data_IF_010084398756
#
_entry.id   IF_010084398756
#
_cell.length_a   1.000
_cell.length_b   1.000
_cell.length_c   1.000
_cell.angle_alpha   90.00
_cell.angle_beta   90.00
_cell.angle_gamma   90.00
#
_symmetry.space_group_name_H-M   'P 1'
#
loop_
_entity.id
_entity.type
_entity.pdbx_description
1 polymer ?
#
# COMPACT_ATOMS: atom_id res chain seq x y z
N UNK A 1 -0.52 -10.12 -9.72
CA UNK A 1 -0.14 -10.55 -8.02
C UNK A 1 -0.07 -11.93 -7.67
N UNK A 2 1.02 -12.85 -7.23
CA UNK A 2 1.26 -13.93 -7.18
C UNK A 2 0.56 -13.85 -5.48
N UNK A 3 0.11 -15.19 -5.12
CA UNK A 3 -0.09 -15.64 -3.68
C UNK A 3 1.04 -16.62 -3.37
N UNK A 4 1.73 -16.55 -2.31
CA UNK A 4 2.79 -17.39 -1.35
C UNK A 4 1.49 -18.84 -1.24
N UNK A 5 0.77 -18.67 -1.11
CA UNK A 5 -0.25 -20.08 -0.07
C UNK A 5 -0.38 -20.69 -1.70
N UNK A 6 -0.66 -19.81 -2.97
CA UNK A 6 -1.28 -21.36 -3.58
C UNK A 6 -0.38 -22.06 -4.64
N UNK A 7 -0.82 -22.91 -5.63
CA UNK A 7 0.74 -23.90 -6.32
C UNK A 7 1.66 -23.75 -6.81
N UNK A 8 1.86 -22.25 -6.33
CA UNK A 8 3.05 -21.79 -7.26
C UNK A 8 4.31 -21.64 -5.89
N UNK A 9 3.57 -21.50 -4.43
CA UNK A 9 4.33 -21.57 -3.72
C UNK A 9 4.30 -23.01 -2.95
N UNK A 10 5.66 -24.12 -3.26
CA UNK A 10 5.57 -25.03 -2.28
C UNK A 10 5.74 -24.84 -0.68
N UNK A 11 6.10 -24.25 -0.26
CA UNK A 11 6.56 -23.57 1.13
C UNK A 11 5.28 -23.41 1.62
N UNK A 12 3.87 -23.03 1.26
CA UNK A 12 2.80 -22.75 1.45
C UNK A 12 2.01 -24.15 2.49
N UNK A 13 1.74 -23.64 4.15
CA UNK A 13 0.95 -24.67 4.22
C UNK A 13 -0.45 -24.34 4.49
N UNK A 14 -0.92 -25.35 4.07
CA UNK A 14 -2.64 -25.09 4.01
C UNK A 14 -3.22 -26.02 5.49
N UNK A 15 -4.02 -25.00 6.01
CA UNK A 15 -4.99 -26.09 7.10
C UNK A 15 -5.52 -26.89 6.43
N UNK A 16 -5.44 -27.88 7.06
CA UNK A 16 -6.90 -29.17 6.38
C UNK A 16 -7.47 -30.16 7.75
N UNK A 17 -8.43 -30.10 7.84
CA UNK A 17 -9.25 -30.99 8.89
C UNK A 17 -8.51 -30.54 10.67
N UNK A 18 -8.32 -29.80 11.10
CA UNK A 18 -7.81 -28.98 11.97
C UNK A 18 -6.66 -28.38 12.18
N UNK A 19 -5.35 -29.41 11.30
CA UNK A 19 -4.36 -29.63 11.69
C UNK A 19 -3.57 -28.05 11.41
N UNK A 20 -2.06 -28.10 11.79
CA UNK A 20 -1.50 -26.81 11.51
C UNK A 20 -1.35 -26.68 10.55
N UNK A 21 -1.86 -25.11 10.06
CA UNK A 21 -1.57 -24.70 8.96
C UNK A 21 -1.22 -23.07 8.96
N UNK A 22 -1.53 -22.07 8.31
CA UNK A 22 -1.36 -20.26 7.68
C UNK A 22 -2.66 -20.18 7.93
N UNK A 23 -4.02 -20.20 7.08
CA UNK A 23 -4.88 -20.00 6.50
C UNK A 23 -6.31 -21.17 6.49
N UNK A 24 -7.28 -20.76 6.85
CA UNK A 24 -8.56 -21.68 6.17
C UNK A 24 -9.37 -21.53 4.58
N UNK A 25 -8.88 -22.38 3.77
CA UNK A 25 -9.47 -21.96 2.52
C UNK A 25 -11.29 -22.02 1.97
N UNK A 26 -11.91 -20.80 2.82
CA UNK A 26 -12.75 -20.26 3.14
C UNK A 26 -13.08 -19.52 4.08
N UNK A 27 -14.19 -18.77 3.78
CA UNK A 27 -14.45 -17.69 4.99
C UNK A 27 -15.90 -17.75 5.25
N UNK A 28 -16.19 -17.68 6.74
CA UNK A 28 -17.50 -17.86 7.56
C UNK A 28 -18.42 -16.62 7.79
N UNK A 29 -17.65 -15.48 7.41
CA UNK A 29 -18.45 -14.13 7.30
C UNK A 29 -17.79 -13.06 6.27
N UNK A 30 -19.15 -12.29 6.07
CA UNK A 30 -18.44 -11.59 5.20
C UNK A 30 -17.22 -10.41 5.69
N UNK A 31 -16.78 -9.79 5.03
CA UNK A 31 -15.52 -8.77 4.98
C UNK A 31 -16.20 -7.63 5.99
N UNK A 32 -15.80 -7.42 7.22
CA UNK A 32 -16.15 -6.50 7.71
C UNK A 32 -15.12 -4.66 7.34
N UNK A 33 -14.13 -4.95 7.26
CA UNK A 33 -12.81 -4.32 7.45
C UNK A 33 -11.55 -4.89 7.76
N UNK A 34 -10.56 -3.67 8.08
CA UNK A 34 -9.13 -4.46 7.38
C UNK A 34 -8.59 -4.24 8.93
N UNK A 35 -7.87 -5.32 9.37
CA UNK A 35 -7.04 -4.96 10.40
C UNK A 35 -5.79 -4.35 10.22
N UNK A 36 -5.19 -3.47 10.51
CA UNK A 36 -3.54 -2.85 10.59
C UNK A 36 -2.90 -3.34 11.72
N UNK A 37 -1.73 -3.77 10.93
CA UNK A 37 -0.71 -4.24 11.90
C UNK A 37 0.87 -4.45 11.24
N UNK A 38 1.91 -3.90 12.27
CA UNK A 38 3.63 -4.24 11.79
C UNK A 38 3.81 -5.05 11.98
N UNK A 39 4.49 -5.90 11.13
CA UNK A 39 5.31 -7.13 11.11
C UNK A 39 6.33 -7.40 12.19
N UNK A 40 6.82 -6.26 12.53
CA UNK A 40 7.88 -6.86 14.03
C UNK A 40 8.94 -7.47 13.62
N UNK A 41 9.19 -8.20 12.25
CA UNK A 41 10.20 -8.73 11.24
C UNK A 41 11.14 -8.19 10.44
N UNK A 42 11.27 -6.94 10.19
CA UNK A 42 12.37 -6.26 9.41
C UNK A 42 11.18 -5.23 8.47
N UNK A 43 12.01 -4.84 7.41
CA UNK A 43 11.56 -4.11 6.57
C UNK A 43 11.60 -4.14 4.89
N UNK A 44 11.72 -5.46 5.05
CA UNK A 44 11.47 -6.19 3.57
C UNK A 44 10.06 -7.21 3.45
N UNK A 45 9.09 -7.13 2.38
CA UNK A 45 7.81 -7.41 2.57
C UNK A 45 8.59 -9.02 2.08
N UNK A 46 8.88 -9.37 1.16
CA UNK A 46 8.95 -10.80 0.99
C UNK A 46 9.78 -11.38 1.92
N UNK A 47 10.69 -11.11 2.82
CA UNK A 47 11.42 -11.91 3.82
C UNK A 47 10.03 -12.00 4.85
N UNK A 48 9.33 -11.51 5.27
CA UNK A 48 8.05 -11.26 5.90
C UNK A 48 7.32 -12.28 5.50
N UNK A 49 7.20 -12.27 3.97
CA UNK A 49 5.68 -13.46 3.66
C UNK A 49 6.42 -14.41 3.61
N UNK A 50 7.54 -14.85 3.21
CA UNK A 50 7.93 -15.80 2.93
C UNK A 50 8.20 -16.66 4.66
N UNK A 51 8.64 -15.85 5.85
CA UNK A 51 8.66 -16.83 6.90
C UNK A 51 6.82 -16.78 7.02
N UNK A 52 5.96 -15.97 6.97
CA UNK A 52 4.75 -16.56 7.17
C UNK A 52 4.27 -17.64 6.47
N UNK A 53 4.71 -17.99 5.10
CA UNK A 53 4.34 -19.03 4.94
C UNK A 53 5.38 -20.12 5.23
N UNK A 54 6.60 -20.68 6.23
CA UNK A 54 7.23 -21.21 5.96
C UNK A 54 7.45 -21.62 7.23
N UNK A 55 7.11 -20.87 8.67
CA UNK A 55 7.00 -21.10 10.00
C UNK A 55 5.72 -21.82 10.45
N UNK A 56 6.21 -22.58 11.47
CA UNK A 56 5.47 -23.46 12.26
C UNK A 56 4.31 -22.98 13.02
N UNK A 57 4.63 -21.56 13.55
CA UNK A 57 3.38 -20.45 13.88
C UNK A 57 2.17 -20.64 13.27
N UNK A 58 1.13 -20.45 13.83
CA UNK A 58 0.14 -20.87 13.18
C UNK A 58 -0.52 -18.92 13.22
N UNK A 59 0.14 -18.27 11.81
CA UNK A 59 0.58 -17.08 11.40
C UNK A 59 0.25 -16.76 10.21
N UNK A 60 -0.64 -15.98 9.82
CA UNK A 60 -0.95 -15.62 7.91
C UNK A 60 -1.14 -14.55 8.05
N UNK A 61 -1.17 -13.35 7.19
CA UNK A 61 -2.27 -11.98 6.73
C UNK A 61 -2.66 -12.35 5.41
N UNK A 62 -3.68 -11.73 4.75
CA UNK A 62 -4.16 -11.38 3.29
C UNK A 62 -2.79 -10.70 2.21
N UNK A 63 -1.96 -9.87 2.94
CA UNK A 63 -1.10 -9.02 2.36
C UNK A 63 0.38 -8.55 3.84
N UNK A 64 1.46 -8.44 3.23
CA UNK A 64 2.92 -7.90 3.19
C UNK A 64 3.03 -6.35 2.58
N UNK A 65 3.22 -5.00 2.83
CA UNK A 65 3.92 -4.57 1.75
C UNK A 65 5.00 -3.45 3.00
N UNK A 66 5.71 -3.32 1.52
CA UNK A 66 7.15 -2.51 2.37
C UNK A 66 7.12 -1.15 1.13
N UNK A 67 8.09 -0.88 1.17
CA UNK A 67 8.01 0.48 0.64
C UNK A 67 8.35 0.81 -0.76
N UNK A 68 8.33 -0.76 -1.36
CA UNK A 68 8.60 -1.10 -2.79
C UNK A 68 7.85 -1.88 -3.47
N UNK A 69 7.17 -3.03 -2.41
CA UNK A 69 6.75 -4.24 -2.96
C UNK A 69 5.28 -4.38 -2.07
N UNK A 70 4.09 -5.02 -2.89
CA UNK A 70 3.14 -5.06 -2.17
C UNK A 70 2.98 -7.25 -2.88
N UNK A 71 3.30 -7.77 -1.72
CA UNK A 71 2.80 -9.21 -1.49
C UNK A 71 1.59 -9.81 -1.12
N UNK A 72 1.00 -10.14 -1.50
CA UNK A 72 -0.17 -10.90 -1.16
C UNK A 72 0.64 -12.43 -0.83
N UNK A 73 -0.44 -12.88 0.36
CA UNK A 73 -0.42 -13.92 0.91
C UNK A 73 -1.20 -14.72 0.81
N UNK A 74 -2.37 -14.65 1.43
CA UNK A 74 -3.82 -15.43 1.63
C UNK A 74 -4.76 -14.89 0.57
N UNK A 75 -5.72 -15.50 -0.41
CA UNK A 75 -6.76 -14.73 -1.34
C UNK A 75 -7.91 -13.95 -0.35
N UNK A 76 -8.69 -13.18 -0.39
CA UNK A 76 -9.54 -12.45 0.24
C UNK A 76 -11.02 -13.06 0.59
N UNK A 77 -11.29 -14.30 -0.28
CA UNK A 77 -12.12 -15.03 -0.24
C UNK A 77 -11.70 -16.79 1.09
N UNK A 78 -10.38 -15.93 1.43
CA UNK A 78 -9.86 -16.76 2.96
C UNK A 78 -9.92 -16.68 3.54
N UNK A 79 -9.45 -17.24 5.03
CA UNK A 79 -9.53 -16.61 6.58
C UNK A 79 -8.19 -16.65 6.91
N UNK A 80 -7.23 -15.51 6.81
CA UNK A 80 -5.95 -15.60 7.19
C UNK A 80 -5.92 -15.79 8.98
N UNK A 81 -5.07 -15.83 9.48
CA UNK A 81 -4.74 -16.21 10.96
C UNK A 81 -3.91 -14.85 11.48
N UNK A 82 -4.54 -13.69 11.64
CA UNK A 82 -3.55 -12.58 11.84
C UNK A 82 -4.06 -11.72 13.27
N UNK A 83 -5.60 -12.32 13.30
CA UNK A 83 -6.26 -11.62 14.50
C UNK A 83 -7.20 -12.06 15.18
N UNK A 84 -7.10 -12.60 16.44
CA UNK A 84 -7.60 -13.45 17.16
C UNK A 84 -9.20 -12.67 17.37
N UNK A 85 -10.31 -13.72 16.90
CA UNK A 85 -11.43 -13.14 16.73
C UNK A 85 -12.35 -12.32 15.84
N UNK A 86 -11.16 -12.28 15.17
CA UNK A 86 -11.37 -11.15 13.72
C UNK A 86 -11.55 -11.71 12.88
N UNK A 87 -10.41 -13.36 12.76
CA UNK A 87 -10.20 -13.50 11.35
C UNK A 87 -10.81 -13.60 10.53
N UNK A 88 -11.79 -14.14 10.25
CA UNK A 88 -13.19 -14.83 9.98
C UNK A 88 -14.14 -13.41 9.28
N UNK A 89 -13.96 -12.48 9.85
CA UNK A 89 -14.35 -11.06 9.13
C UNK A 89 -13.53 -10.21 8.88
N UNK A 90 -12.25 -10.07 8.74
CA UNK A 90 -11.62 -9.00 8.36
C UNK A 90 -10.13 -9.40 7.50
N UNK A 91 -9.66 -8.46 6.52
CA UNK A 91 -8.71 -8.92 6.11
C UNK A 91 -7.43 -8.64 6.61
N UNK A 92 -6.15 -8.73 6.76
CA UNK A 92 -4.76 -8.62 7.38
C UNK A 92 -3.88 -7.84 6.63
N UNK A 93 -3.67 -6.51 6.96
CA UNK A 93 -2.61 -6.14 6.50
C UNK A 93 -1.04 -5.79 7.72
N UNK A 94 -0.28 -6.49 7.02
CA UNK A 94 0.96 -6.49 7.59
C UNK A 94 1.82 -5.46 6.70
N UNK A 95 2.06 -4.49 7.85
CA UNK A 95 3.28 -3.41 6.96
C UNK A 95 4.49 -3.80 7.53
N UNK A 96 5.50 -3.58 6.64
CA UNK A 96 6.70 -4.28 6.78
C UNK A 96 7.88 -3.34 7.74
N UNK A 97 7.32 -3.26 9.07
CA UNK A 97 8.43 -2.08 9.73
C UNK A 97 7.87 -2.35 11.39
N UNK A 98 8.38 -1.25 12.25
CA UNK A 98 8.18 -1.80 13.43
C UNK A 98 7.11 -0.61 14.57
N UNK A 99 6.40 -1.13 15.22
CA UNK A 99 5.52 -0.38 15.80
C UNK A 99 6.09 1.13 16.93
N UNK A 100 7.05 0.42 17.79
CA UNK A 100 8.10 1.31 17.97
C UNK A 100 9.13 2.35 17.44
N UNK A 101 8.76 2.12 16.15
CA UNK A 101 10.02 2.88 15.24
C UNK A 101 9.55 4.27 14.41
N UNK A 102 8.26 4.60 14.21
CA UNK A 102 7.17 5.71 13.65
C UNK A 102 7.92 6.72 14.20
N UNK A 103 8.73 7.35 12.88
CA UNK A 103 9.35 8.75 13.21
C UNK A 103 10.91 8.50 13.19
N UNK A 104 11.15 7.02 13.16
CA UNK A 104 13.26 7.31 12.76
C UNK A 104 13.26 7.32 10.88
N UNK A 105 12.36 6.89 10.46
CA UNK A 105 12.69 6.49 8.85
C UNK A 105 11.74 7.56 8.36
N UNK A 106 11.42 8.76 8.18
CA UNK A 106 9.99 9.72 7.22
C UNK A 106 10.37 9.25 5.64
N UNK A 107 11.67 8.74 5.44
CA UNK A 107 11.07 8.30 3.88
C UNK A 107 10.49 7.44 3.23
N UNK A 108 11.24 5.77 4.68
CA UNK A 108 10.13 4.84 3.96
C UNK A 108 8.99 4.97 4.74
N UNK A 109 9.02 5.30 5.73
CA UNK A 109 7.63 5.71 6.10
C UNK A 109 6.45 6.32 5.47
N UNK A 110 6.77 7.11 4.83
CA UNK A 110 6.04 7.92 3.61
C UNK A 110 5.76 6.92 2.85
N UNK A 111 6.60 6.34 2.20
CA UNK A 111 6.71 5.33 0.89
C UNK A 111 5.70 4.40 1.66
N UNK A 112 6.14 3.08 2.76
CA UNK A 112 5.20 1.83 3.11
C UNK A 112 3.67 2.33 3.68
N UNK A 113 3.57 3.70 4.22
CA UNK A 113 2.21 3.98 4.46
C UNK A 113 1.54 4.74 3.12
N UNK A 114 2.37 5.06 2.18
CA UNK A 114 1.45 5.56 0.62
C UNK A 114 1.09 4.01 -0.10
N UNK A 115 1.72 3.03 -0.06
CA UNK A 115 1.70 1.67 -0.99
C UNK A 115 0.66 0.92 0.20
N UNK A 116 0.98 1.27 1.47
CA UNK A 116 -0.25 0.31 2.03
C UNK A 116 -1.29 0.48 1.77
N UNK A 117 -1.72 2.04 2.46
CA UNK A 117 -3.31 2.92 2.01
C UNK A 117 -3.78 2.63 0.96
N UNK A 118 -3.01 2.50 -0.83
CA UNK A 118 -3.20 1.67 -1.56
C UNK A 118 -3.76 0.87 -2.35
N UNK A 119 -3.33 0.04 -1.59
CA UNK A 119 -3.60 -1.54 -1.79
C UNK A 119 -5.10 -1.40 -0.45
N UNK A 120 -4.98 -1.00 0.69
CA UNK A 120 -6.13 -0.79 1.07
C UNK A 120 -7.33 0.18 0.82
N UNK A 121 -7.30 0.98 -0.28
CA UNK A 121 -8.16 1.49 -0.59
C UNK A 121 -9.22 0.98 -1.83
N UNK A 122 -8.01 -0.43 -2.77
CA UNK A 122 -8.80 -1.13 -3.69
C UNK A 122 -9.50 -2.17 -2.83
N UNK A 123 -9.13 -2.81 -1.49
CA UNK A 123 -10.38 -2.84 -0.90
C UNK A 123 -10.91 -2.67 -0.37
N UNK A 124 -10.91 -1.25 0.04
CA UNK A 124 -12.40 -0.42 0.70
C UNK A 124 -13.37 -0.53 -0.44
N UNK A 125 -12.59 -0.25 -1.43
CA UNK A 125 -13.84 -0.08 -2.75
C UNK A 125 -14.39 -1.12 -2.84
N UNK A 126 -13.73 -2.50 -3.06
CA UNK A 126 -14.21 -4.03 -3.50
C UNK A 126 -15.19 -4.31 -2.65
N UNK A 127 -14.81 -4.42 -1.55
CA UNK A 127 -15.95 -4.62 0.25
C UNK A 127 -16.73 -3.46 1.02
N UNK A 128 -17.12 -2.34 -0.20
CA UNK A 128 -17.61 -0.93 0.47
C UNK A 128 -17.32 -0.71 2.02
N UNK A 129 -16.01 -0.93 2.56
CA UNK A 129 -15.68 -0.44 3.86
C UNK A 129 -15.41 1.04 3.87
N UNK A 130 -15.70 1.75 4.82
CA UNK A 130 -15.50 3.13 4.89
C UNK A 130 -13.83 3.55 5.52
N UNK A 131 -13.68 4.31 4.63
CA UNK A 131 -11.80 4.75 4.91
C UNK A 131 -12.23 5.70 6.26
N UNK A 132 -12.45 4.92 7.20
CA UNK A 132 -12.59 5.33 8.59
C UNK A 132 -12.02 4.42 9.52
N UNK A 133 -11.42 4.66 10.86
CA UNK A 133 -11.37 3.97 11.99
C UNK A 133 -12.55 4.03 12.73
N UNK A 134 -12.92 2.84 13.33
CA UNK A 134 -13.71 1.99 14.38
C UNK A 134 -12.97 1.75 15.52
N UNK A 135 -14.23 2.24 16.64
CA UNK A 135 -13.54 1.67 17.59
C UNK A 135 -14.09 0.32 17.78
N UNK A 136 -12.95 -0.72 18.96
CA UNK A 136 -13.38 -1.85 19.55
C UNK A 136 -14.71 -2.11 19.78
N UNK A 137 -15.92 -1.53 20.52
CA UNK A 137 -17.16 -2.25 20.81
C UNK A 137 -17.84 -1.46 19.30
N UNK A 138 -17.52 -0.78 18.00
CA UNK A 138 -18.24 -0.57 16.97
C UNK A 138 -17.90 -1.56 16.10
N UNK A 139 -16.81 -2.17 16.19
CA UNK A 139 -16.35 -2.93 15.36
C UNK A 139 -17.14 -4.49 16.01
N UNK A 140 -17.30 -4.46 17.21
CA UNK A 140 -17.39 -5.60 17.96
C UNK A 140 -19.50 -5.97 17.48
N UNK A 141 -19.83 -4.59 17.26
CA UNK A 141 -21.39 -4.56 16.68
C UNK A 141 -21.23 -4.79 15.57
N UNK A 142 -20.72 -4.84 14.60
CA UNK A 142 -20.81 -4.91 13.20
C UNK A 142 -20.46 -4.00 12.27
N UNK A 143 -19.83 -2.59 12.40
CA UNK A 143 -19.53 -1.47 12.15
C UNK A 143 -18.09 -1.97 11.31
N UNK A 144 -18.64 -1.23 9.81
CA UNK A 144 -17.21 -1.75 8.76
C UNK A 144 -16.47 -0.32 9.10
N UNK A 145 -15.01 -0.71 9.09
CA UNK A 145 -14.12 0.09 8.43
C UNK A 145 -12.63 -0.52 8.89
N UNK A 146 -11.26 0.65 9.74
CA UNK A 146 -10.19 0.14 9.94
C UNK A 146 -10.16 -0.24 11.39
N UNK A 147 -9.22 -0.91 12.09
CA UNK A 147 -9.23 -1.06 13.05
C UNK A 147 -7.76 -1.94 13.35
N UNK A 148 -6.29 -1.10 14.68
CA UNK A 148 -5.46 -1.41 14.77
C UNK A 148 -5.71 -2.61 15.70
N UNK A 149 -4.73 -3.78 15.31
CA UNK A 149 -4.35 -5.24 15.98
C UNK A 149 -4.11 -4.95 17.55
N UNK A 150 -4.02 -4.04 18.32
CA UNK A 150 -3.70 -3.46 19.59
C UNK A 150 -5.04 -2.86 20.18
N UNK A 151 -6.09 -2.33 19.32
CA UNK A 151 -7.34 -2.20 19.89
C UNK A 151 -8.21 -3.65 19.75
N UNK A 152 -7.90 -4.54 18.87
CA UNK A 152 -8.47 -6.01 18.70
C UNK A 152 -8.24 -7.01 20.22
N UNK A 153 -7.03 -6.83 20.37
CA UNK A 153 -6.41 -7.72 21.50
C UNK A 153 -5.31 -7.01 22.62
N UNK A 154 -5.98 -5.75 22.63
CA UNK A 154 -5.46 -5.41 24.16
C UNK A 154 -4.76 -6.15 25.16
N UNK A 155 -3.47 -5.59 25.54
CA UNK A 155 -2.61 -6.06 26.69
C UNK A 155 -1.34 -6.76 25.89
N UNK A 156 -2.23 -7.53 24.57
CA UNK A 156 -0.86 -8.31 24.21
C UNK A 156 -0.47 -8.12 22.65
N UNK A 157 -0.86 -6.98 22.57
CA UNK A 157 -0.65 -6.36 21.10
C UNK A 157 -0.33 -4.58 21.13
N UNK A 158 0.36 -4.41 20.60
CA UNK A 158 0.72 -2.80 20.47
C UNK A 158 1.03 -2.55 18.67
N UNK A 159 0.69 -3.22 17.95
CA UNK A 159 0.85 -2.86 16.82
C UNK A 159 -0.40 -2.35 16.04
N UNK A 160 -0.54 -1.46 14.98
CA UNK A 160 0.70 -0.92 14.43
C UNK A 160 1.49 -0.07 15.02
N UNK A 161 1.40 0.51 16.21
CA UNK A 161 2.06 1.11 16.91
C UNK A 161 1.08 2.78 17.59
N UNK A 162 1.56 2.84 19.03
CA UNK A 162 0.81 4.15 19.30
C UNK A 162 1.14 5.44 17.85
N UNK A 163 1.76 5.96 17.70
CA UNK A 163 2.77 6.67 16.58
C UNK A 163 2.33 6.89 15.20
N UNK A 164 1.73 5.55 14.78
CA UNK A 164 1.10 5.14 13.39
C UNK A 164 0.34 6.46 12.96
N UNK A 165 0.92 6.95 11.98
CA UNK A 165 -0.01 8.46 11.37
C UNK A 165 -1.39 7.58 10.49
N UNK A 166 -2.57 7.58 11.38
CA UNK A 166 -4.01 7.50 10.72
C UNK A 166 -4.42 8.30 10.10
N UNK A 167 -4.30 9.49 10.12
CA UNK A 167 -4.97 10.20 9.49
C UNK A 167 -3.95 10.40 7.89
N UNK A 168 -2.59 10.55 7.62
CA UNK A 168 -1.81 10.47 6.43
C UNK A 168 -2.42 9.08 5.78
N UNK A 169 -2.46 7.95 6.90
CA UNK A 169 -3.12 7.00 5.77
C UNK A 169 -4.04 6.94 5.63
N UNK A 170 -5.20 7.76 5.90
CA UNK A 170 -6.48 7.64 5.54
C UNK A 170 -6.75 8.73 4.34
N UNK A 171 -5.46 9.86 4.43
CA UNK A 171 -5.34 11.01 3.19
C UNK A 171 -4.76 10.30 1.94
N UNK A 172 -4.40 9.39 2.18
CA UNK A 172 -3.46 8.30 0.82
C UNK A 172 -4.54 7.54 0.02
N UNK A 173 -5.64 7.19 0.89
CA UNK A 173 -6.52 5.99 0.58
C UNK A 173 -8.06 6.64 0.14
N UNK A 174 -7.89 8.05 0.55
CA UNK A 174 -9.12 9.01 -0.26
C UNK A 174 -8.14 9.98 -1.70
N UNK A 175 -7.30 9.61 -2.09
CA UNK A 175 -6.22 10.48 -2.84
C UNK A 175 -5.91 11.71 -2.59
N UNK A 176 -6.09 12.00 -1.07
CA UNK A 176 -5.58 13.56 -0.81
C UNK A 176 -3.70 13.80 -0.75
N UNK A 177 -3.51 14.75 -0.82
CA UNK A 177 -1.58 15.15 -0.82
C UNK A 177 -1.85 15.42 0.26
N UNK A 178 -0.80 14.68 1.53
CA UNK A 178 -0.59 15.00 2.75
C UNK A 178 -0.33 16.32 3.22
N UNK A 179 0.29 16.99 2.13
CA UNK A 179 1.14 18.70 2.20
C UNK A 179 -0.30 19.66 1.93
N UNK A 180 -2.01 19.53 2.37
CA UNK A 180 -2.78 20.23 1.79
C UNK A 180 -2.87 20.95 3.90
N UNK A 181 -2.40 20.29 4.88
CA UNK A 181 -2.97 20.61 6.14
C UNK A 181 -2.08 21.55 7.03
N UNK A 182 -0.46 21.36 6.59
CA UNK A 182 0.62 22.50 6.59
C UNK A 182 0.17 23.81 6.27
N UNK A 183 -0.51 23.80 5.20
CA UNK A 183 -0.63 25.33 4.23
C UNK A 183 -1.68 25.98 4.78
N UNK A 184 -2.91 25.59 5.77
CA UNK A 184 -3.75 26.41 6.02
C UNK A 184 -3.07 27.43 6.89
N UNK A 185 -2.13 27.25 7.87
CA UNK A 185 -1.50 28.09 9.38
C UNK A 185 -0.66 29.08 8.52
N UNK A 186 -0.05 28.78 7.07
CA UNK A 186 0.93 29.46 6.72
C UNK A 186 0.32 31.10 5.61
N UNK A 187 -1.36 30.52 5.02
CA UNK A 187 -1.65 31.16 4.31
C UNK A 187 -2.15 33.10 5.05
N UNK A 188 -2.90 32.30 6.27
CA UNK A 188 -2.69 33.89 6.72
C UNK A 188 -1.69 34.73 7.13
N UNK A 189 -0.43 34.69 7.22
CA UNK A 189 1.17 35.42 7.18
C UNK A 189 1.26 35.65 5.55
N UNK A 190 1.19 35.43 4.50
CA UNK A 190 1.48 35.14 3.24
C UNK A 190 0.49 35.98 2.30
N UNK A 191 -0.41 36.53 2.66
CA UNK A 191 -0.83 37.25 1.60
C UNK A 191 -0.54 38.61 0.90
N UNK A 192 1.00 38.66 1.11
CA UNK A 192 1.64 40.08 0.77
C UNK A 192 2.61 39.71 -0.06
N UNK A 193 2.63 38.55 -0.59
CA UNK A 193 3.77 38.29 -1.89
C UNK A 193 3.56 37.82 -3.27
N UNK A 194 2.53 38.31 -4.30
CA UNK A 194 3.09 38.23 -5.52
C UNK A 194 2.38 36.75 -6.47
N UNK A 195 1.04 37.24 -7.14
CA UNK A 195 0.37 36.69 -7.82
C UNK A 195 1.50 35.56 -8.84
N UNK A 196 2.28 34.11 -8.27
CA UNK A 196 2.36 33.07 -9.07
C UNK A 196 1.55 32.42 -10.26
N UNK A 197 0.91 32.37 -11.00
CA UNK A 197 -0.12 31.65 -11.41
C UNK A 197 0.64 30.36 -11.36
N UNK A 198 0.36 29.38 -10.26
CA UNK A 198 0.52 27.81 -10.37
C UNK A 198 -0.60 27.37 -11.34
N UNK A 199 -0.36 26.47 -12.14
CA UNK A 199 -1.48 25.76 -13.02
C UNK A 199 -1.88 24.56 -11.94
N UNK A 200 -3.12 24.43 -11.74
CA UNK A 200 -3.81 23.33 -10.93
C UNK A 200 -3.65 22.18 -11.74
N UNK A 201 -3.05 21.57 -11.53
CA UNK A 201 -2.67 19.89 -11.45
C UNK A 201 -3.87 18.89 -11.50
N UNK A 202 -4.94 18.79 -12.74
CA UNK A 202 -6.02 17.79 -12.59
C UNK A 202 -5.48 16.44 -12.95
N UNK A 203 -5.97 15.49 -11.97
CA UNK A 203 -5.66 13.96 -11.95
C UNK A 203 -7.22 13.44 -11.90
N UNK A 204 -7.31 12.38 -12.71
CA UNK A 204 -8.57 11.53 -13.14
C UNK A 204 -7.48 9.69 -12.70
N UNK A 205 -8.05 9.37 -11.64
CA UNK A 205 -7.75 8.08 -11.33
C UNK A 205 -8.40 6.86 -11.80
N UNK A 206 -9.56 7.05 -12.50
CA UNK A 206 -11.01 5.90 -13.35
C UNK A 206 -9.97 5.75 -14.63
N UNK A 207 -9.02 6.32 -15.07
CA UNK A 207 -8.54 6.11 -16.09
C UNK A 207 -7.38 5.17 -16.18
N UNK A 208 -6.53 5.09 -15.15
CA UNK A 208 -5.72 4.67 -14.28
C UNK A 208 -5.43 3.05 -15.03
N UNK A 209 -4.43 2.40 -16.12
CA UNK A 209 -4.61 0.80 -16.37
C UNK A 209 -4.02 0.22 -15.41
N UNK A 210 -3.80 -0.69 -15.38
CA UNK A 210 -3.62 -1.68 -14.21
C UNK A 210 -2.30 -2.01 -13.58
N UNK A 211 -1.80 -1.54 -12.37
CA UNK A 211 -0.55 -1.71 -12.62
C UNK A 211 0.44 -3.06 -12.97
N UNK A 212 1.39 -3.22 -13.90
CA UNK A 212 1.75 -4.42 -14.26
C UNK A 212 2.67 -5.20 -13.03
N UNK A 213 2.42 -4.42 -11.29
CA UNK A 213 3.01 -5.76 -10.50
C UNK A 213 4.47 -5.41 -10.04
N UNK A 214 5.39 -4.43 -11.33
CA UNK A 214 6.90 -4.79 -10.99
C UNK A 214 7.27 -3.45 -11.40
N UNK A 215 8.61 -3.02 -10.67
CA UNK A 215 9.19 -1.82 -10.93
C UNK A 215 10.07 -1.50 -11.79
N UNK A 216 9.95 0.20 -12.49
CA UNK A 216 10.77 0.12 -13.54
C UNK A 216 11.98 1.28 -13.19
N UNK A 217 13.17 0.47 -12.74
CA UNK A 217 14.20 1.04 -12.46
C UNK A 217 15.50 0.65 -13.28
N UNK A 218 16.53 1.34 -13.59
CA UNK A 218 17.89 0.96 -14.33
C UNK A 218 18.84 0.11 -13.36
N UNK A 219 18.64 -1.03 -14.24
CA UNK A 219 19.18 -2.70 -13.68
C UNK A 219 19.82 -2.89 -15.23
N UNK A 220 21.20 -4.04 -14.56
CA UNK A 220 21.93 -4.68 -15.56
C UNK A 220 21.54 -6.16 -15.50
N UNK A 221 20.50 -6.44 -16.28
CA UNK A 221 19.83 -5.94 -17.62
C UNK A 221 18.94 -4.80 -17.79
N UNK A 222 18.38 -4.03 -18.18
CA UNK A 222 17.76 -3.20 -18.51
C UNK A 222 16.19 -3.81 -18.50
N UNK A 223 15.15 -2.82 -17.85
CA UNK A 223 14.40 -3.49 -17.81
C UNK A 223 13.26 -3.54 -19.27
N UNK A 224 12.74 -4.35 -19.67
CA UNK A 224 11.92 -4.17 -20.82
C UNK A 224 10.45 -4.61 -21.00
N UNK A 225 9.73 -4.06 -22.11
CA UNK A 225 8.39 -4.48 -21.97
C UNK A 225 7.34 -3.38 -22.55
N UNK A 226 6.06 -4.08 -23.17
CA UNK A 226 5.15 -3.28 -23.49
C UNK A 226 4.63 -1.95 -22.21
N UNK A 227 4.63 -2.74 -21.34
CA UNK A 227 4.58 -1.73 -19.89
C UNK A 227 5.29 -0.93 -19.79
N UNK A 228 6.64 -1.00 -19.88
CA UNK A 228 7.35 0.35 -20.10
C UNK A 228 7.45 1.46 -20.71
N UNK A 229 6.86 0.81 -22.34
CA UNK A 229 6.69 1.42 -23.58
C UNK A 229 5.18 2.02 -23.10
N UNK A 230 4.41 1.82 -22.77
CA UNK A 230 3.30 2.38 -21.97
C UNK A 230 3.46 3.65 -21.23
N UNK A 231 4.52 3.31 -20.47
CA UNK A 231 4.78 4.42 -19.25
C UNK A 231 5.35 5.45 -20.02
N UNK A 232 5.95 5.08 -20.89
CA UNK A 232 7.16 6.12 -21.73
C UNK A 232 5.88 7.19 -22.23
N UNK A 233 5.61 6.62 -22.99
CA UNK A 233 4.19 7.07 -24.00
C UNK A 233 3.80 8.64 -23.14
N UNK A 234 2.81 7.90 -21.84
CA UNK A 234 2.14 8.55 -20.72
C UNK A 234 2.80 9.78 -20.22
N UNK A 235 4.12 9.22 -19.27
CA UNK A 235 5.34 10.32 -19.44
C UNK A 235 5.64 11.49 -19.78
N UNK A 236 5.49 11.30 -21.42
CA UNK A 236 5.87 12.24 -22.94
C UNK A 236 7.43 12.35 -22.44
N UNK A 237 7.38 12.89 -23.83
CA UNK A 237 9.23 12.98 -23.86
C UNK A 237 9.81 12.19 -24.46
N UNK A 238 9.05 11.01 -24.24
CA UNK A 238 10.57 9.68 -24.86
C UNK A 238 9.16 9.11 -25.70
N UNK A 239 9.97 7.89 -26.48
CA UNK A 239 9.82 7.61 -27.93
C UNK A 239 9.14 6.49 -27.48
N UNK A 240 9.05 5.80 -26.08
CA UNK A 240 8.11 4.40 -25.99
C UNK A 240 8.82 3.58 -26.86
N UNK A 241 10.37 3.18 -26.62
CA UNK A 241 10.79 2.41 -27.21
C UNK A 241 10.71 0.70 -26.26
N UNK A 242 9.64 0.94 -25.32
CA UNK A 242 9.92 -0.23 -24.17
C UNK A 242 10.96 -0.35 -23.15
N UNK A 243 11.67 0.42 -23.20
CA UNK A 243 13.23 0.37 -22.76
C UNK A 243 13.31 0.82 -21.53
N UNK A 244 13.37 0.59 -20.20
CA UNK A 244 13.95 1.60 -19.25
C UNK A 244 15.59 1.63 -18.83
N UNK A 245 15.73 2.77 -19.57
CA UNK A 245 17.40 3.31 -20.00
C UNK A 245 17.59 4.40 -18.99
N UNK A 246 18.93 5.54 -19.43
CA UNK A 246 19.28 6.38 -18.84
C UNK A 246 17.95 7.90 -18.98
N UNK A 247 17.54 7.74 -19.99
CA UNK A 247 16.50 8.95 -20.63
C UNK A 247 14.96 8.53 -19.84
N UNK A 248 14.72 7.23 -19.89
CA UNK A 248 13.46 6.93 -18.94
C UNK A 248 13.45 7.27 -17.38
N UNK A 249 14.84 7.34 -16.58
CA UNK A 249 14.70 7.74 -15.32
C UNK A 249 14.99 9.39 -15.12
N UNK A 250 15.84 9.90 -16.01
CA UNK A 250 15.61 11.11 -16.21
C UNK A 250 14.13 12.10 -16.15
N UNK A 251 13.57 10.99 -17.03
CA UNK A 251 12.39 11.48 -17.54
C UNK A 251 11.51 10.93 -16.11
N UNK A 252 11.76 10.12 -15.53
CA UNK A 252 10.92 9.62 -13.86
C UNK A 252 10.88 10.75 -13.00
N UNK A 253 12.21 11.21 -13.13
CA UNK A 253 12.99 11.52 -12.09
C UNK A 253 12.41 13.43 -12.27
N UNK A 254 12.38 13.83 -13.19
CA UNK A 254 11.50 15.05 -13.32
C UNK A 254 10.15 14.77 -12.98
N UNK A 255 9.29 14.07 -13.76
CA UNK A 255 7.90 13.70 -13.54
C UNK A 255 7.64 13.86 -12.29
N UNK A 256 8.44 12.71 -11.33
CA UNK A 256 8.55 13.15 -10.03
C UNK A 256 8.66 14.21 -9.48
N UNK A 257 9.27 14.49 -9.63
CA UNK A 257 9.71 16.57 -9.13
C UNK A 257 8.53 17.54 -9.18
N UNK A 258 7.63 17.15 -10.33
CA UNK A 258 6.91 18.58 -10.89
C UNK A 258 5.76 17.56 -10.51
N UNK A 259 5.59 16.47 -9.58
CA UNK A 259 4.23 15.89 -9.04
C UNK A 259 4.32 15.62 -7.46
N UNK A 260 5.69 16.36 -6.99
CA UNK A 260 5.34 16.24 -5.50
C UNK A 260 6.12 14.32 -5.34
N UNK A 261 6.58 13.63 -6.19
CA UNK A 261 6.57 12.39 -5.46
C UNK A 261 8.24 12.49 -5.43
N UNK A 262 8.47 11.18 -4.59
CA UNK A 262 9.96 10.91 -4.76
C UNK A 262 11.02 10.80 -5.44
N UNK A 263 11.65 11.89 -5.58
CA UNK A 263 12.60 11.91 -7.52
C UNK A 263 13.47 10.92 -7.18
N UNK A 264 13.46 9.52 -7.43
CA UNK A 264 14.31 8.15 -6.91
C UNK A 264 14.54 7.59 -8.65
N UNK A 265 13.62 8.35 -9.61
CA UNK A 265 13.83 7.46 -10.88
C UNK A 265 13.36 6.24 -11.00
N UNK A 266 12.83 5.94 -9.86
CA UNK A 266 12.09 4.35 -10.47
C UNK A 266 10.63 4.79 -10.15
N UNK A 267 9.92 4.47 -11.54
CA UNK A 267 8.42 3.61 -11.26
C UNK A 267 7.77 2.54 -10.35
N UNK A 268 7.77 3.44 -9.75
CA UNK A 268 6.96 2.30 -8.58
C UNK A 268 5.31 2.13 -9.12
N UNK A 269 4.14 2.01 -8.12
CA UNK A 269 2.75 2.19 -8.06
C UNK A 269 2.11 3.32 -8.13
N UNK A 270 2.42 4.22 -7.59
CA UNK A 270 2.79 5.76 -7.11
C UNK A 270 2.87 6.61 -8.22
N UNK A 271 3.85 5.93 -8.45
CA UNK A 271 4.92 6.77 -10.16
C UNK A 271 3.56 6.56 -11.22
N UNK A 272 3.48 5.47 -11.21
CA UNK A 272 2.57 4.56 -12.22
C UNK A 272 0.98 5.76 -12.49
N UNK A 273 0.68 5.64 -11.30
CA UNK A 273 -0.74 5.89 -11.36
C UNK A 273 -0.72 7.15 -11.32
N UNK A 274 0.17 7.72 -10.83
CA UNK A 274 0.22 9.57 -11.02
C UNK A 274 0.06 9.86 -12.60
N UNK A 275 1.30 9.20 -13.19
CA UNK A 275 1.46 9.65 -14.39
C UNK A 275 -0.06 8.98 -15.57
N UNK A 276 -0.59 8.15 -15.36
CA UNK A 276 -1.80 7.60 -15.90
C UNK A 276 -3.31 8.47 -15.68
N UNK A 277 -2.74 9.21 -14.03
CA UNK A 277 -4.45 9.89 -13.62
C UNK A 277 -3.66 11.54 -14.20
N UNK A 278 -2.63 11.43 -14.88
CA UNK A 278 -2.24 13.39 -14.48
C UNK A 278 -3.12 13.53 -16.10
N UNK A 279 -3.75 14.63 -15.81
CA UNK A 279 -4.32 15.22 -17.69
C UNK A 279 -3.81 16.44 -17.51
N UNK A 280 -3.02 16.34 -18.91
CA UNK A 280 -2.50 17.38 -18.86
C UNK A 280 -3.17 18.68 -19.77
N UNK A 281 -3.41 19.38 -19.04
CA UNK A 281 -4.40 20.87 -19.81
C UNK A 281 -3.93 21.03 -21.44
N UNK A 282 -4.78 20.62 -21.96
CA UNK A 282 -4.46 20.97 -23.74
C UNK A 282 -4.49 22.12 -23.95
#
# INVERSE_FOLDING_TARGET
>A
MSYLVDNENPNAKLRENGKKGHYYPTRSKDIQGIVVHTAEGGTKAINIAKYLSTTDRTASAHVVIDDEEIVELVPDNFTAFHCRGSNSKSLGLEIAYFAAKWGEDPVYEEAVIALSASWCAEKANLYNIPMERVTIDEWNAGKKGFISHAECDPGRRTDPGANFDWDKFFAYMKGLSVDSTQFEEVIEESEKIEEVKEETKVYDFSVVPKWPGRLFKRNNPLIRGKDVADWQKAVGGLSGDGIYGGKSEQACIKFQKEHGLKADGIVGKITWDTTFAYQKNS
#
